data_IF_365168431184
#
_entry.id   IF_365168431184
#
_cell.length_a   1.000
_cell.length_b   1.000
_cell.length_c   1.000
_cell.angle_alpha   90.00
_cell.angle_beta   90.00
_cell.angle_gamma   90.00
#
_symmetry.space_group_name_H-M   'P 1'
#
loop_
_entity.id
_entity.type
_entity.pdbx_description
1 polymer ?
#
# COMPACT_ATOMS: atom_id res chain seq x y z
N UNK A 1 17.56 -10.51 -8.05
CA UNK A 1 16.52 -10.37 -6.92
C UNK A 1 17.01 -9.94 -5.78
N UNK A 2 17.60 -10.58 -4.55
CA UNK A 2 17.47 -10.19 -3.36
C UNK A 2 18.46 -8.68 -3.21
N UNK A 3 19.36 -7.91 -3.97
CA UNK A 3 20.15 -7.18 -4.34
C UNK A 3 19.20 -6.16 -4.07
N UNK A 4 18.09 -6.06 -4.90
CA UNK A 4 17.22 -5.04 -5.52
C UNK A 4 16.36 -4.62 -4.47
N UNK A 5 15.85 -5.13 -3.68
CA UNK A 5 14.88 -5.63 -2.12
C UNK A 5 15.83 -4.52 -1.17
N UNK A 6 17.09 -5.21 -1.36
CA UNK A 6 18.12 -4.39 0.05
C UNK A 6 18.33 -2.95 -0.61
N UNK A 7 18.20 -2.55 -1.81
CA UNK A 7 18.93 -1.02 -2.12
C UNK A 7 18.02 -0.52 -2.10
N UNK A 8 16.33 -1.20 -2.02
CA UNK A 8 14.99 -0.19 -2.14
C UNK A 8 14.92 0.09 -0.67
N UNK A 9 15.24 -1.66 0.06
CA UNK A 9 14.91 -1.15 1.55
C UNK A 9 15.65 0.34 2.21
N UNK A 10 16.95 -0.03 1.73
CA UNK A 10 18.25 0.78 2.34
C UNK A 10 17.69 2.42 2.28
N UNK A 11 17.22 2.70 0.57
CA UNK A 11 16.83 3.79 0.04
C UNK A 11 15.47 4.37 0.58
N UNK A 12 14.29 2.91 1.35
CA UNK A 12 13.21 3.98 2.18
C UNK A 12 13.27 4.09 3.58
N UNK A 13 14.45 3.26 4.15
CA UNK A 13 14.52 3.15 5.65
C UNK A 13 14.53 4.29 6.38
N UNK A 14 15.03 5.47 5.64
CA UNK A 14 15.60 6.85 6.28
C UNK A 14 14.05 7.89 6.16
N UNK A 15 13.30 7.03 5.44
CA UNK A 15 11.85 7.99 5.17
C UNK A 15 11.06 7.61 5.95
N UNK A 16 11.16 5.68 6.23
CA UNK A 16 10.31 4.72 6.79
C UNK A 16 10.51 5.03 8.24
N UNK A 17 11.19 5.69 9.16
CA UNK A 17 11.12 6.50 10.50
C UNK A 17 10.44 7.41 10.67
N UNK A 18 10.50 8.51 9.37
CA UNK A 18 9.97 9.37 9.92
C UNK A 18 8.57 9.22 9.45
N UNK A 19 8.11 8.37 8.62
CA UNK A 19 6.75 7.75 8.21
C UNK A 19 5.49 7.26 9.73
N UNK A 20 7.16 6.52 10.47
CA UNK A 20 6.50 5.93 11.53
C UNK A 20 6.07 6.58 12.90
N UNK A 21 7.75 7.82 12.90
CA UNK A 21 7.00 8.69 13.76
C UNK A 21 5.90 9.61 13.75
N UNK A 22 6.30 10.15 13.17
CA UNK A 22 4.65 11.45 12.91
C UNK A 22 3.18 10.98 12.74
N UNK A 23 2.88 9.74 13.08
CA UNK A 23 1.64 9.58 13.38
C UNK A 23 1.40 8.74 14.85
N UNK A 24 2.78 8.24 15.28
CA UNK A 24 2.68 8.10 17.11
C UNK A 24 2.72 9.37 17.44
N UNK A 25 3.27 10.85 16.48
CA UNK A 25 2.88 11.88 17.57
C UNK A 25 1.54 12.63 17.52
N UNK A 26 0.89 11.88 16.36
CA UNK A 26 -0.90 12.31 16.06
C UNK A 26 -1.35 11.04 17.01
N UNK A 27 -1.03 9.85 17.40
CA UNK A 27 -1.43 9.61 18.52
C UNK A 27 -1.84 10.15 19.90
N UNK A 28 -0.99 11.00 19.85
CA UNK A 28 -1.43 12.12 20.94
C UNK A 28 -2.22 13.38 21.08
N UNK A 29 -2.52 13.46 19.66
CA UNK A 29 -3.41 14.69 19.39
C UNK A 29 -4.98 14.22 19.05
N UNK A 30 -4.78 12.81 18.35
CA UNK A 30 -6.09 12.17 17.82
C UNK A 30 -6.63 11.20 18.69
N UNK A 31 -7.95 11.86 18.87
CA UNK A 31 -9.14 11.16 19.81
C UNK A 31 -9.95 9.72 19.45
N UNK A 32 -9.75 9.75 17.77
CA UNK A 32 -10.43 8.69 17.35
C UNK A 32 -9.22 7.80 17.04
N UNK A 33 -9.22 6.33 18.06
CA UNK A 33 -8.12 5.20 17.57
C UNK A 33 -8.35 4.90 16.06
N UNK A 34 -9.62 4.71 15.39
CA UNK A 34 -9.67 4.02 14.22
C UNK A 34 -9.01 4.42 13.09
N UNK A 35 -8.94 6.07 13.23
CA UNK A 35 -8.14 7.59 12.12
C UNK A 35 -7.10 6.91 12.16
N UNK A 36 -6.48 6.98 13.55
CA UNK A 36 -4.90 6.67 13.83
C UNK A 36 -4.87 5.42 12.85
N UNK A 37 -5.34 4.31 13.30
CA UNK A 37 -5.21 3.14 12.72
C UNK A 37 -4.99 2.63 10.98
N UNK A 38 -6.04 3.28 10.52
CA UNK A 38 -6.32 3.64 9.35
C UNK A 38 -4.93 4.29 8.54
N UNK A 39 -4.46 5.33 9.15
CA UNK A 39 -3.55 6.39 8.71
C UNK A 39 -2.50 5.59 8.94
N UNK A 40 -2.13 4.83 9.76
CA UNK A 40 -0.69 4.20 10.10
C UNK A 40 -0.75 3.31 9.11
N UNK A 41 -1.51 2.32 9.07
CA UNK A 41 -2.08 0.98 8.50
C UNK A 41 -2.08 0.96 6.95
N UNK A 42 -2.90 1.69 6.52
CA UNK A 42 -3.38 1.88 4.86
C UNK A 42 -2.41 3.36 3.96
N UNK A 43 -2.46 4.28 4.59
CA UNK A 43 -1.97 5.70 4.39
C UNK A 43 -0.66 5.57 4.17
N UNK A 44 0.01 5.26 4.76
CA UNK A 44 1.57 5.65 4.90
C UNK A 44 2.49 4.17 3.85
N UNK A 45 1.87 3.27 4.12
CA UNK A 45 2.31 1.92 3.10
C UNK A 45 2.45 2.75 1.70
N UNK A 46 1.25 3.18 1.24
CA UNK A 46 0.59 3.31 -0.14
C UNK A 46 1.38 4.83 -0.67
N UNK A 47 1.65 5.85 0.66
CA UNK A 47 2.49 6.97 -0.04
C UNK A 47 4.04 6.55 -0.29
N UNK A 48 4.40 6.05 0.87
CA UNK A 48 6.31 4.66 1.08
C UNK A 48 6.19 4.37 -0.23
N UNK A 49 5.38 3.39 -0.72
CA UNK A 49 5.23 2.87 -2.52
C UNK A 49 5.34 4.08 -3.62
N UNK A 50 4.47 4.82 -3.09
CA UNK A 50 4.59 5.96 -4.82
C UNK A 50 6.01 6.56 -4.09
N UNK A 51 6.37 6.99 -3.26
CA UNK A 51 7.91 7.82 -2.77
C UNK A 51 8.96 6.90 -3.25
N UNK A 52 8.81 5.43 -3.54
CA UNK A 52 10.23 4.84 -3.99
C UNK A 52 10.09 4.85 -5.47
N UNK A 53 8.34 5.33 -6.19
CA UNK A 53 8.75 5.12 -7.98
C UNK A 53 9.09 6.60 -7.92
N UNK A 54 8.91 7.53 -7.28
CA UNK A 54 9.11 8.55 -7.34
C UNK A 54 10.79 9.24 -6.94
N UNK A 55 12.25 8.03 -6.15
CA UNK A 55 13.32 8.22 -6.04
C UNK A 55 13.74 7.55 -7.23
N UNK A 56 13.42 6.24 -8.07
CA UNK A 56 13.87 5.81 -9.05
C UNK A 56 13.65 6.93 -10.09
N UNK A 57 12.60 7.57 -10.42
CA UNK A 57 12.90 8.52 -11.19
C UNK A 57 13.62 9.66 -10.94
N UNK A 58 13.87 10.20 -9.80
CA UNK A 58 14.55 11.38 -9.27
C UNK A 58 16.48 10.94 -9.57
N UNK A 59 16.69 9.65 -9.56
CA UNK A 59 17.71 8.88 -9.77
C UNK A 59 17.99 8.37 -11.24
N UNK A 60 17.63 8.51 -12.00
CA UNK A 60 17.52 7.39 -13.25
C UNK A 60 17.43 5.78 -12.79
N UNK A 61 17.03 5.76 -11.87
CA UNK A 61 17.55 4.26 -11.47
C UNK A 61 16.83 3.00 -12.53
N UNK A 62 15.81 3.46 -13.31
CA UNK A 62 14.95 2.61 -14.59
C UNK A 62 16.16 2.19 -15.15
N UNK A 63 17.02 3.25 -16.04
CA UNK A 63 18.01 3.30 -17.14
C UNK A 63 19.30 2.58 -16.62
N UNK A 64 19.46 2.98 -15.30
CA UNK A 64 20.40 2.27 -14.44
C UNK A 64 19.93 0.04 -14.76
N UNK A 65 19.23 0.19 -13.98
CA UNK A 65 18.39 -1.07 -13.64
C UNK A 65 19.01 -2.12 -15.20
N UNK A 66 18.23 -1.21 -16.10
CA UNK A 66 17.97 -1.91 -17.81
C UNK A 66 19.24 -1.80 -18.65
N UNK A 67 20.41 -1.49 -17.61
CA UNK A 67 21.59 -1.72 -18.57
C UNK A 67 22.53 -3.10 -17.35
N UNK A 68 22.11 -3.15 -16.82
CA UNK A 68 21.87 -4.87 -15.68
C UNK A 68 21.51 -5.82 -16.84
N UNK A 69 21.66 -7.03 -16.16
CA UNK A 69 21.65 -8.55 -16.76
C UNK A 69 20.30 -8.98 -16.06
N UNK A 70 19.56 -8.58 -15.26
CA UNK A 70 18.39 -8.35 -15.37
C UNK A 70 17.11 -8.67 -15.71
N UNK A 71 16.43 -9.57 -15.04
CA UNK A 71 15.04 -9.66 -15.52
C UNK A 71 14.06 -8.63 -15.54
N UNK A 72 13.03 -8.49 -16.22
CA UNK A 72 12.20 -7.22 -16.76
C UNK A 72 11.09 -7.32 -15.12
N UNK A 73 10.97 -9.05 -15.19
CA UNK A 73 10.00 -9.44 -14.24
C UNK A 73 10.79 -9.58 -12.56
N UNK A 74 11.95 -9.79 -12.41
CA UNK A 74 12.80 -9.74 -10.90
C UNK A 74 12.55 -8.40 -10.71
N UNK A 75 12.58 -7.16 -11.59
CA UNK A 75 12.01 -5.78 -11.32
C UNK A 75 10.86 -5.45 -10.68
N UNK A 76 9.54 -5.75 -11.55
CA UNK A 76 8.31 -5.83 -10.85
C UNK A 76 8.12 -6.26 -9.52
N UNK A 77 8.65 -7.82 -9.66
CA UNK A 77 8.32 -8.75 -8.20
C UNK A 77 9.21 -8.11 -7.26
N UNK A 78 10.14 -7.73 -7.20
CA UNK A 78 10.85 -6.84 -6.01
C UNK A 78 10.56 -5.94 -5.82
N UNK A 79 9.62 -4.78 -6.71
CA UNK A 79 8.44 -3.92 -6.08
C UNK A 79 7.32 -4.02 -5.72
N UNK A 80 6.93 -5.10 -5.86
CA UNK A 80 5.79 -6.21 -5.35
C UNK A 80 6.24 -6.36 -3.57
N UNK A 81 7.39 -7.50 -3.35
CA UNK A 81 7.29 -7.92 -2.38
C UNK A 81 7.94 -6.24 -1.65
N UNK A 82 9.11 -5.12 -1.79
CA UNK A 82 9.05 -4.15 -1.25
C UNK A 82 7.65 -3.66 -0.38
N UNK A 83 6.83 -3.45 -1.46
CA UNK A 83 5.30 -2.53 -1.01
C UNK A 83 5.09 -3.80 0.25
N UNK A 84 5.09 -4.64 0.16
CA UNK A 84 4.38 -5.87 0.94
C UNK A 84 5.23 -5.84 2.51
N UNK A 85 6.93 -5.92 2.33
CA UNK A 85 7.54 -5.49 3.45
C UNK A 85 7.21 -4.59 4.02
N UNK A 86 7.18 -3.00 3.39
CA UNK A 86 6.58 -2.12 3.81
C UNK A 86 4.94 -1.82 5.15
N UNK A 87 4.20 -2.52 4.40
CA UNK A 87 3.16 -2.57 4.51
C UNK A 87 2.75 -3.79 6.01
N UNK A 88 3.63 -4.58 6.25
CA UNK A 88 3.56 -5.93 7.01
C UNK A 88 4.78 -4.61 8.39
N UNK A 89 5.53 -3.77 7.89
CA UNK A 89 5.99 -3.18 8.99
C UNK A 89 5.41 -2.25 9.63
N UNK A 90 4.60 -1.37 9.17
CA UNK A 90 3.48 -0.22 9.48
C UNK A 90 2.36 -1.34 9.76
N UNK A 91 1.78 -2.28 9.31
CA UNK A 91 1.23 -2.82 10.59
C UNK A 91 1.74 -3.71 11.96
N UNK A 92 2.51 -4.20 12.18
CA UNK A 92 3.15 -3.97 13.19
C UNK A 92 3.44 -3.26 14.39
N UNK A 93 3.95 -2.04 13.31
CA UNK A 93 4.01 -0.99 14.49
C UNK A 93 2.59 0.20 14.94
N UNK A 94 2.13 -0.76 14.08
CA UNK A 94 0.28 0.34 14.69
C UNK A 94 -0.65 -0.95 15.41
N UNK A 95 -0.38 -2.44 15.45
CA UNK A 95 -1.42 -3.32 16.11
C UNK A 95 -1.38 -2.78 17.02
N UNK A 96 -0.04 -2.84 18.19
CA UNK A 96 -0.21 -2.62 19.58
C UNK A 96 -1.16 -1.41 20.27
N UNK A 97 -1.00 -0.62 19.08
CA UNK A 97 -1.66 0.77 19.59
C UNK A 97 -3.41 0.34 19.61
N UNK A 98 -3.79 -0.20 17.86
CA UNK A 98 -5.36 -0.77 17.86
C UNK A 98 -5.68 -1.42 18.71
N UNK A 99 -4.91 -2.64 19.45
CA UNK A 99 -5.33 -3.38 20.59
C UNK A 99 -5.74 -2.84 21.89
N UNK A 100 -4.54 -2.38 22.79
CA UNK A 100 -4.85 -1.59 23.77
C UNK A 100 -6.40 -0.78 24.06
N UNK A 101 -6.63 -0.31 22.59
CA UNK A 101 -7.99 0.54 23.18
C UNK A 101 -9.30 0.10 22.82
N UNK A 102 -9.42 -1.46 21.55
CA UNK A 102 -10.38 -1.85 21.22
C UNK A 102 -11.29 -2.48 22.58
N UNK A 103 -12.40 -2.12 22.96
CA UNK A 103 -13.34 -2.56 23.78
C UNK A 103 -13.78 -4.04 23.55
N UNK A 104 -13.90 -4.58 22.01
CA UNK A 104 -13.94 -5.73 21.75
C UNK A 104 -12.68 -6.86 22.07
N UNK A 105 -11.68 -6.52 22.33
CA UNK A 105 -10.55 -7.53 22.73
C UNK A 105 -9.62 -7.70 21.44
N UNK A 106 -8.97 -8.49 21.70
CA UNK A 106 -7.84 -8.44 20.64
C UNK A 106 -8.42 -9.75 19.46
N UNK A 107 -9.25 -10.73 19.72
CA UNK A 107 -9.83 -11.22 18.99
C UNK A 107 -11.34 -10.27 17.81
N UNK A 108 -11.64 -9.48 18.01
CA UNK A 108 -12.63 -8.91 17.52
C UNK A 108 -11.88 -7.84 16.56
N UNK A 109 -10.98 -7.45 16.69
CA UNK A 109 -9.89 -5.98 16.54
C UNK A 109 -9.45 -7.16 15.24
N UNK A 110 -8.82 -7.99 15.25
CA UNK A 110 -8.16 -8.78 14.02
C UNK A 110 -9.35 -9.20 12.80
N UNK A 111 -10.52 -9.35 13.55
CA UNK A 111 -11.16 -10.21 12.53
C UNK A 111 -11.99 -9.00 11.69
N UNK A 112 -12.37 -8.01 12.72
CA UNK A 112 -13.25 -7.06 12.09
C UNK A 112 -12.67 -5.81 11.44
N UNK A 113 -11.25 -5.46 12.14
CA UNK A 113 -10.92 -4.12 11.59
C UNK A 113 -9.43 -4.22 10.68
N UNK A 114 -8.58 -5.40 11.13
CA UNK A 114 -7.22 -5.46 9.96
C UNK A 114 -7.70 -6.75 9.27
N UNK A 115 -8.22 -7.43 9.49
CA UNK A 115 -8.84 -8.28 7.72
C UNK A 115 -9.69 -6.85 7.15
N UNK A 116 -10.45 -6.20 7.53
CA UNK A 116 -11.04 -5.15 6.78
C UNK A 116 -9.78 -3.86 5.77
N UNK A 117 -8.97 -3.71 6.72
CA UNK A 117 -7.73 -2.53 6.27
C UNK A 117 -6.51 -3.15 5.35
N UNK A 118 -6.27 -4.73 5.57
CA UNK A 118 -5.83 -5.66 4.73
C UNK A 118 -6.37 -5.94 3.50
N UNK A 119 -7.31 -6.21 3.24
CA UNK A 119 -8.15 -6.46 2.35
C UNK A 119 -8.25 -5.05 1.36
N UNK A 120 -8.77 -3.81 2.37
CA UNK A 120 -8.86 -2.72 1.31
C UNK A 120 -7.13 -2.33 0.79
N UNK A 121 -6.29 -1.87 1.48
CA UNK A 121 -4.83 -1.91 1.40
C UNK A 121 -3.86 -2.65 -0.31
N UNK A 122 -4.48 -4.29 -0.38
CA UNK A 122 -4.19 -4.72 -1.33
C UNK A 122 -5.16 -4.39 -2.72
N UNK A 123 -6.39 -4.07 -2.77
CA UNK A 123 -7.12 -3.37 -3.41
C UNK A 123 -6.49 -2.48 -4.26
N UNK A 124 -5.88 -1.76 -3.41
CA UNK A 124 -5.25 -0.33 -3.42
C UNK A 124 -3.97 -0.23 -4.67
N UNK A 125 -2.74 -1.54 -3.38
CA UNK A 125 -1.65 -1.71 -3.97
C UNK A 125 -2.03 -2.58 -5.51
N UNK A 126 -2.56 -3.06 -6.06
CA UNK A 126 -3.15 -3.89 -7.12
C UNK A 126 -3.19 -2.90 -7.84
N UNK A 127 -4.11 -1.72 -7.89
CA UNK A 127 -4.24 -0.51 -8.87
C UNK A 127 -2.93 0.22 -9.28
N UNK A 128 -2.48 0.53 -8.20
CA UNK A 128 -1.17 1.47 -7.89
C UNK A 128 -0.10 0.78 -8.48
N UNK A 129 0.22 0.07 -8.58
CA UNK A 129 1.60 -0.55 -9.12
C UNK A 129 1.41 -0.45 -10.51
N UNK A 130 0.63 -1.39 -11.24
CA UNK A 130 0.49 -1.48 -12.51
C UNK A 130 0.49 0.20 -13.21
N UNK A 131 -0.02 0.59 -12.05
CA UNK A 131 -0.12 2.34 -12.88
C UNK A 131 0.96 3.00 -13.06
N UNK A 132 1.77 2.94 -11.61
CA UNK A 132 2.98 3.42 -11.56
C UNK A 132 4.00 3.07 -12.37
N UNK A 133 4.11 1.56 -12.93
CA UNK A 133 4.88 1.26 -14.27
C UNK A 133 4.65 1.78 -15.46
N UNK A 134 3.06 2.34 -15.75
CA UNK A 134 2.61 2.51 -16.63
C UNK A 134 2.85 3.93 -17.23
N UNK A 135 2.35 4.94 -16.31
CA UNK A 135 2.27 6.03 -16.59
C UNK A 135 3.46 7.04 -15.81
N UNK A 136 4.54 5.90 -15.03
CA UNK A 136 5.70 7.34 -14.36
C UNK A 136 4.93 8.15 -13.20
N UNK A 137 5.77 8.33 -12.22
CA UNK A 137 5.36 8.75 -10.81
C UNK A 137 4.66 10.32 -11.11
N UNK A 138 4.58 11.22 -11.71
CA UNK A 138 4.39 12.31 -11.57
C UNK A 138 3.12 12.46 -12.00
N UNK A 139 1.85 11.76 -12.99
CA UNK A 139 0.82 11.26 -13.17
C UNK A 139 0.21 9.96 -12.47
N UNK A 140 1.05 9.66 -11.70
CA UNK A 140 0.53 8.13 -11.25
C UNK A 140 -0.36 9.08 -9.87
N UNK A 141 0.67 10.04 -9.59
CA UNK A 141 0.26 10.61 -8.15
C UNK A 141 -0.76 11.15 -8.12
N UNK A 142 -1.14 11.71 -8.91
CA UNK A 142 -2.62 12.49 -9.31
C UNK A 142 -3.84 11.26 -9.15
N UNK A 143 -3.34 10.24 -10.41
CA UNK A 143 -4.05 9.20 -10.36
C UNK A 143 -4.82 8.74 -8.78
N UNK A 144 -3.40 8.49 -8.02
CA UNK A 144 -3.61 7.67 -7.34
C UNK A 144 -4.48 8.28 -6.12
N UNK A 145 -4.17 9.99 -5.80
CA UNK A 145 -5.12 10.87 -5.20
C UNK A 145 -6.50 10.58 -5.47
N UNK A 146 -6.92 10.76 -6.35
CA UNK A 146 -8.13 10.16 -7.43
C UNK A 146 -8.97 9.36 -6.97
N UNK A 147 -8.01 7.83 -6.98
CA UNK A 147 -8.56 6.89 -6.49
C UNK A 147 -8.68 6.50 -4.69
N UNK A 148 -8.22 7.16 -4.30
CA UNK A 148 -8.09 7.21 -3.08
C UNK A 148 -9.49 7.94 -2.25
N UNK A 149 -9.94 8.91 -3.24
CA UNK A 149 -10.82 9.78 -2.91
C UNK A 149 -12.00 9.80 -3.48
N UNK A 150 -12.35 9.05 -4.89
CA UNK A 150 -13.52 8.78 -5.46
C UNK A 150 -14.00 7.65 -4.94
N UNK A 151 -13.57 6.26 -4.34
CA UNK A 151 -14.51 5.10 -3.98
C UNK A 151 -15.52 6.14 -2.53
N UNK A 152 -14.79 6.64 -2.16
CA UNK A 152 -15.13 6.69 -0.97
C UNK A 152 -16.26 8.19 -1.00
N UNK A 153 -16.35 9.04 -1.98
CA UNK A 153 -17.27 9.97 -2.31
C UNK A 153 -18.63 9.04 -2.89
N UNK A 154 -18.06 8.17 -3.10
CA UNK A 154 -19.45 7.44 -4.21
C UNK A 154 -19.96 6.77 -3.58
N UNK A 155 -19.73 6.11 -2.88
CA UNK A 155 -20.28 4.97 -2.03
C UNK A 155 -21.33 5.79 -0.98
N UNK A 156 -20.51 7.25 -0.36
CA UNK A 156 -21.59 7.63 0.77
C UNK A 156 -22.71 8.66 -0.21
N UNK A 157 -22.52 9.03 -1.50
CA UNK A 157 -23.38 9.77 -2.06
C UNK A 157 -24.47 9.09 -2.45
N UNK A 158 -24.39 8.01 -3.59
CA UNK A 158 -24.88 6.86 -4.39
C UNK A 158 -25.45 6.36 -3.89
N UNK A 159 -25.03 5.55 -2.92
CA UNK A 159 -25.14 4.07 -2.32
C UNK A 159 -26.05 4.38 -1.03
N UNK A 160 -25.82 5.50 -0.32
CA UNK A 160 -26.61 5.69 0.80
C UNK A 160 -26.15 4.30 1.73
N UNK A 161 -25.09 3.52 1.70
CA UNK A 161 -24.83 2.33 2.47
C UNK A 161 -23.45 2.95 3.77
N UNK A 162 -23.98 2.47 4.85
CA UNK A 162 -23.53 2.98 6.16
C UNK A 162 -22.44 1.75 5.95
N UNK A 163 -21.14 2.05 5.59
CA UNK A 163 -19.68 0.90 5.86
C UNK A 163 -19.70 0.67 7.24
N UNK A 164 -20.35 0.46 8.32
CA UNK A 164 -20.82 -0.30 9.57
C UNK A 164 -21.53 -1.48 8.60
N UNK A 165 -22.14 -1.82 7.99
CA UNK A 165 -23.01 -3.10 7.51
C UNK A 165 -21.77 -3.83 6.64
N UNK A 166 -20.84 -3.95 6.23
CA UNK A 166 -19.51 -4.71 5.74
C UNK A 166 -19.14 -5.28 6.65
N UNK A 167 -18.90 -5.58 7.51
CA UNK A 167 -18.28 -6.49 8.58
C UNK A 167 -18.32 -7.82 8.41
N UNK A 168 -19.79 -8.52 8.22
CA UNK A 168 -20.12 -9.65 7.86
C UNK A 168 -19.61 -10.47 6.70
N UNK A 169 -18.64 -10.10 5.69
CA UNK A 169 -18.41 -10.64 4.52
C UNK A 169 -16.88 -10.47 4.49
N UNK A 170 -16.35 -9.93 5.48
CA UNK A 170 -14.67 -9.52 5.61
C UNK A 170 -13.80 -10.26 5.23
N UNK A 171 -14.19 -11.48 5.49
CA UNK A 171 -12.76 -12.82 4.80
C UNK A 171 -12.82 -12.82 3.19
N UNK A 172 -14.34 -12.85 2.86
CA UNK A 172 -14.35 -12.90 1.31
C UNK A 172 -13.54 -11.90 0.57
N UNK A 173 -14.25 -10.42 1.35
CA UNK A 173 -13.25 -9.21 0.63
C UNK A 173 -11.71 -9.57 0.56
N UNK A 174 -10.90 -9.70 1.77
CA UNK A 174 -9.22 -10.65 1.83
C UNK A 174 -8.96 -11.45 0.95
N UNK A 175 -9.92 -12.13 0.67
CA UNK A 175 -9.53 -13.89 -0.28
C UNK A 175 -9.81 -12.81 -2.27
N UNK A 176 -10.67 -12.47 -1.93
CA UNK A 176 -10.64 -11.20 -3.58
C UNK A 176 -9.46 -10.32 -3.49
N UNK A 177 -8.92 -9.60 -2.47
CA UNK A 177 -7.90 -8.86 -2.79
C UNK A 177 -7.32 -9.70 -3.02
N UNK A 178 -6.12 -10.74 -2.52
CA UNK A 178 -5.13 -11.06 -2.90
C UNK A 178 -5.28 -11.73 -4.01
N UNK A 179 -6.56 -12.29 -4.81
CA UNK A 179 -6.51 -12.48 -6.47
C UNK A 179 -6.70 -11.78 -7.08
N UNK A 180 -6.76 -10.45 -6.71
CA UNK A 180 -6.83 -8.97 -7.54
C UNK A 180 -5.64 -8.79 -7.51
N UNK A 181 -4.26 -9.12 -6.26
CA UNK A 181 -2.82 -8.56 -6.38
C UNK A 181 -2.25 -9.09 -6.86
N UNK A 182 -2.58 -10.89 -7.17
CA UNK A 182 -1.70 -11.56 -7.78
C UNK A 182 -2.20 -11.18 -9.45
N UNK A 183 -3.46 -11.10 -9.66
CA UNK A 183 -3.49 -10.49 -11.06
C UNK A 183 -2.85 -9.54 -11.57
N UNK A 184 -2.84 -9.09 -10.72
CA UNK A 184 -1.73 -7.56 -10.75
C UNK A 184 -0.52 -7.32 -11.09
N UNK A 185 0.20 -8.42 -10.78
CA UNK A 185 1.47 -8.61 -10.80
C UNK A 185 1.70 -9.02 -12.29
N UNK A 186 0.97 -10.08 -12.88
CA UNK A 186 0.86 -10.26 -14.09
C UNK A 186 0.78 -9.04 -15.02
N UNK A 187 -0.45 -8.43 -14.87
CA UNK A 187 -0.32 -7.39 -15.99
C UNK A 187 0.56 -6.30 -15.98
N UNK A 188 1.45 -5.72 -14.88
CA UNK A 188 2.56 -4.99 -14.24
C UNK A 188 3.75 -5.72 -14.87
N UNK A 189 3.54 -7.00 -15.19
CA UNK A 189 4.63 -7.72 -15.74
C UNK A 189 4.64 -7.46 -17.09
N UNK A 190 3.43 -8.06 -17.69
CA UNK A 190 3.04 -7.70 -19.07
C UNK A 190 3.16 -6.02 -19.54
N UNK A 191 2.83 -5.24 -18.90
CA UNK A 191 2.82 -3.56 -18.96
C UNK A 191 4.63 -3.15 -19.01
N UNK A 192 5.45 -4.12 -18.04
CA UNK A 192 6.67 -3.26 -18.50
C UNK A 192 7.75 -4.20 -19.29
N UNK A 193 7.38 -4.92 -19.67
CA UNK A 193 8.11 -5.57 -20.92
C UNK A 193 7.71 -4.79 -21.93
N UNK A 194 6.70 -4.10 -22.41
CA UNK A 194 5.95 -3.61 -23.30
C UNK A 194 6.57 -2.52 -23.49
N UNK A 195 7.37 -1.70 -22.19
CA UNK A 195 8.16 -0.35 -21.77
C UNK A 195 9.67 -0.97 -23.04
N UNK A 196 9.93 -0.26 -24.00
CA UNK A 196 10.85 0.50 -25.24
C UNK A 196 11.82 1.58 -24.36
N UNK A 197 12.56 1.36 -23.30
CA UNK A 197 13.49 1.62 -22.74
C UNK A 197 14.72 1.20 -22.91
#
# INVERSE_FOLDING_TARGET
>A
MRQLIIKDFIMQWKHLIWYLIYPLFLYMTLTDIKSFYVIMSAIIPVIATLKTFNNDKKYDSEVMLNSLPLAKKEIVVAKYIMALIVFIISMIVSSPVGITRFAGGVFEFITTTLVTITGFVFIYLSLVLPISFWLGYKKTVFITLFILIAPIVIVETFFQVKIEQIHLHNGLILLCSICVLLLSVFTSIKLYEKREF
#
